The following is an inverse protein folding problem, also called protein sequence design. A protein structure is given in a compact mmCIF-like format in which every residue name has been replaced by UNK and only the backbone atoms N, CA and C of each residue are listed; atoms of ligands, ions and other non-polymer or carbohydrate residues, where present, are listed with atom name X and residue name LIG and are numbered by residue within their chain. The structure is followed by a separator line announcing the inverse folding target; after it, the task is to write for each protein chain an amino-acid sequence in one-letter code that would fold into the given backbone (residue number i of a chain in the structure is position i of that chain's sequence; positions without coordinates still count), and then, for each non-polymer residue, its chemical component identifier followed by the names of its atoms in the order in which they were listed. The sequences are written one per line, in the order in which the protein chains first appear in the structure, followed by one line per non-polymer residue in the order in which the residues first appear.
data_IF_407143926763
#
_entry.id   IF_407143926763
#
_cell.length_a   1.000
_cell.length_b   1.000
_cell.length_c   1.000
_cell.angle_alpha   90.00
_cell.angle_beta   90.00
_cell.angle_gamma   90.00
#
_symmetry.space_group_name_H-M   'P 1'
#
loop_
_entity.id
_entity.type
_entity.pdbx_description
1 polymer ?
#
# COMPACT_ATOMS: atom_id res chain seq x y z
N UNK A 1 2.58 -26.80 4.33
CA UNK A 1 4.02 -25.68 3.93
C UNK A 1 4.14 -25.96 2.52
N UNK A 2 4.12 -24.48 1.85
CA UNK A 2 4.26 -23.82 0.76
C UNK A 2 5.93 -23.24 1.30
N UNK A 3 6.22 -23.85 0.02
CA UNK A 3 8.10 -23.30 0.34
C UNK A 3 7.78 -21.54 -0.39
N UNK A 4 8.34 -20.88 0.62
CA UNK A 4 8.62 -19.15 -0.21
C UNK A 4 9.73 -18.90 -0.76
N UNK A 5 9.58 -18.92 -2.22
CA UNK A 5 10.54 -18.96 -3.46
C UNK A 5 11.01 -17.34 -2.78
N UNK A 6 12.24 -16.63 -1.46
CA UNK A 6 12.28 -16.04 -1.25
C UNK A 6 12.91 -15.16 -2.67
N UNK A 7 12.33 -14.06 -3.06
CA UNK A 7 12.46 -13.35 -3.84
C UNK A 7 13.90 -12.50 -4.05
N UNK A 8 14.92 -13.32 -4.49
CA UNK A 8 15.93 -12.49 -4.71
C UNK A 8 16.10 -12.21 -6.16
N UNK A 9 16.12 -10.44 -6.15
CA UNK A 9 16.09 -9.97 -7.14
C UNK A 9 17.22 -10.11 -7.86
N UNK A 10 17.21 -10.31 -9.12
CA UNK A 10 17.85 -10.22 -10.05
C UNK A 10 18.49 -8.59 -10.53
N UNK A 11 20.00 -8.93 -10.58
CA UNK A 11 20.33 -7.29 -11.11
C UNK A 11 19.55 -7.12 -12.47
N UNK A 12 19.05 -7.65 -13.47
CA UNK A 12 18.04 -7.51 -14.18
C UNK A 12 17.07 -6.63 -13.62
N UNK A 13 16.19 -7.18 -12.42
CA UNK A 13 14.85 -6.75 -11.84
C UNK A 13 15.28 -4.84 -11.38
N UNK A 14 16.04 -4.89 -10.70
CA UNK A 14 16.83 -3.64 -10.14
C UNK A 14 16.85 -2.43 -11.75
N UNK A 15 18.16 -3.07 -12.76
CA UNK A 15 17.73 -2.34 -13.86
C UNK A 15 16.33 -1.62 -14.10
N UNK A 16 15.53 -2.74 -14.21
CA UNK A 16 14.19 -2.52 -14.81
C UNK A 16 13.38 -1.27 -14.00
N UNK A 17 13.59 -1.60 -13.04
CA UNK A 17 13.10 -0.81 -11.92
C UNK A 17 14.05 0.43 -12.14
N UNK A 18 15.04 0.91 -12.14
CA UNK A 18 16.08 1.99 -12.83
C UNK A 18 15.33 2.52 -14.04
N UNK A 19 15.05 1.80 -14.92
CA UNK A 19 14.57 2.15 -16.19
C UNK A 19 13.14 3.21 -16.49
N UNK A 20 12.23 2.17 -15.77
CA UNK A 20 10.89 2.00 -15.76
C UNK A 20 10.36 3.22 -14.65
N UNK A 21 11.23 3.42 -13.87
CA UNK A 21 10.61 4.08 -12.11
C UNK A 21 9.27 2.86 -11.45
N UNK A 22 9.37 1.63 -12.14
CA UNK A 22 8.67 0.82 -11.22
C UNK A 22 9.31 -0.96 -11.65
N UNK A 23 9.09 -1.71 -10.69
CA UNK A 23 9.06 -3.00 -10.18
C UNK A 23 7.52 -4.02 -10.63
N UNK A 24 7.60 -4.80 -11.49
CA UNK A 24 6.37 -5.83 -10.88
C UNK A 24 7.01 -7.29 -10.52
N UNK A 25 6.32 -7.36 -9.52
CA UNK A 25 6.58 -8.45 -8.28
C UNK A 25 6.15 -9.74 -8.85
N UNK A 26 6.42 -11.07 -8.35
CA UNK A 26 5.39 -11.75 -8.36
C UNK A 26 4.38 -11.68 -6.97
N UNK A 27 3.50 -13.10 -6.98
CA UNK A 27 2.64 -13.77 -5.89
C UNK A 27 3.96 -13.68 -4.20
N UNK A 28 3.57 -12.44 -3.36
CA UNK A 28 4.32 -11.93 -2.39
C UNK A 28 3.63 -12.52 -0.78
N UNK A 29 2.06 -12.66 -0.95
CA UNK A 29 1.57 -13.34 0.19
C UNK A 29 0.38 -14.74 -0.70
N UNK A 30 0.42 -15.84 0.52
CA UNK A 30 -0.24 -16.72 0.52
C UNK A 30 -1.65 -16.03 0.27
N UNK A 31 -2.61 -16.65 -0.01
CA UNK A 31 -4.11 -16.85 -0.20
C UNK A 31 -4.66 -16.36 1.35
N UNK A 32 -4.07 -17.07 2.49
CA UNK A 32 -4.51 -16.88 3.50
C UNK A 32 -4.55 -16.00 4.01
N UNK A 33 -3.33 -15.30 3.76
CA UNK A 33 -2.67 -13.89 4.25
C UNK A 33 -3.73 -13.09 3.55
N UNK A 34 -4.19 -13.03 1.84
CA UNK A 34 -4.61 -12.09 1.62
C UNK A 34 -6.34 -12.32 2.58
N UNK A 35 -6.65 -13.70 2.48
CA UNK A 35 -8.14 -13.29 3.05
C UNK A 35 -7.68 -12.89 4.49
N UNK A 36 -7.08 -12.94 5.57
CA UNK A 36 -6.82 -12.54 6.91
C UNK A 36 -7.24 -11.00 6.09
N UNK A 37 -6.01 -10.04 5.62
CA UNK A 37 -6.05 -9.26 5.12
C UNK A 37 -7.22 -8.40 4.73
N UNK A 38 -8.06 -8.53 4.12
CA UNK A 38 -9.39 -8.91 3.46
C UNK A 38 -10.28 -8.69 4.49
N UNK A 39 -10.45 -9.74 5.62
CA UNK A 39 -11.12 -9.74 6.58
C UNK A 39 -10.91 -8.29 7.46
N UNK A 40 -10.03 -8.30 7.60
CA UNK A 40 -9.32 -7.39 8.61
C UNK A 40 -9.74 -5.80 7.75
N UNK A 41 -9.63 -5.38 6.37
CA UNK A 41 -10.13 -4.48 5.94
C UNK A 41 -11.16 -4.05 5.84
N UNK A 42 -11.94 -5.08 5.93
CA UNK A 42 -13.80 -4.78 5.72
C UNK A 42 -14.11 -4.33 7.23
N UNK A 43 -13.54 -5.28 8.29
CA UNK A 43 -13.38 -4.21 9.62
C UNK A 43 -13.15 -3.22 9.81
N UNK A 44 -11.90 -2.84 9.97
CA UNK A 44 -11.85 -1.59 10.20
C UNK A 44 -12.45 -0.53 9.22
N UNK A 45 -12.99 -0.79 7.78
CA UNK A 45 -13.75 0.48 7.21
C UNK A 45 -14.80 0.84 7.35
N UNK A 46 -15.77 -0.87 8.01
CA UNK A 46 -16.74 -1.07 8.90
C UNK A 46 -17.07 -0.22 10.43
N UNK A 47 -15.94 -0.26 11.18
CA UNK A 47 -15.97 0.73 11.97
C UNK A 47 -15.16 2.10 11.93
N UNK A 48 -14.62 2.27 11.19
CA UNK A 48 -14.21 3.72 10.39
C UNK A 48 -15.49 4.59 9.91
N UNK A 49 -16.62 3.34 9.57
CA UNK A 49 -18.03 4.35 9.07
C UNK A 49 -18.72 4.68 10.44
N UNK A 50 -18.50 4.12 11.44
CA UNK A 50 -19.65 3.82 12.38
C UNK A 50 -18.70 5.43 13.43
N UNK A 51 -17.96 5.79 13.15
CA UNK A 51 -17.40 6.86 14.11
C UNK A 51 -16.79 8.19 13.29
N UNK A 52 -16.76 7.89 11.95
CA UNK A 52 -16.23 8.84 11.07
C UNK A 52 -14.59 9.30 11.12
N UNK A 53 -13.97 7.97 11.05
CA UNK A 53 -12.63 8.21 11.43
C UNK A 53 -12.05 8.10 9.94
N UNK A 54 -12.43 8.35 8.77
CA UNK A 54 -11.68 8.46 7.33
C UNK A 54 -11.85 9.79 6.62
N UNK A 55 -11.10 9.51 5.51
CA UNK A 55 -11.08 11.43 4.78
C UNK A 55 -12.23 10.12 3.20
N UNK A 56 -12.91 10.97 3.15
CA UNK A 56 -14.10 11.35 1.23
C UNK A 56 -13.33 11.26 0.07
N UNK A 57 -12.34 11.06 -0.22
CA UNK A 57 -11.71 11.37 -1.37
C UNK A 57 -12.28 11.52 -2.36
N UNK A 58 -13.86 11.52 -2.59
CA UNK A 58 -14.74 11.82 -3.51
C UNK A 58 -15.60 13.65 -3.17
N UNK A 59 -15.38 13.78 -2.31
CA UNK A 59 -15.32 14.95 -1.77
C UNK A 59 -16.66 14.40 -0.20
N UNK A 60 -16.78 15.85 0.26
CA UNK A 60 -17.76 15.58 1.67
C UNK A 60 -19.51 15.11 1.44
N UNK A 61 -19.71 15.84 0.02
CA UNK A 61 -21.02 15.52 -0.41
C UNK A 61 -21.10 14.38 -1.44
N UNK A 62 -20.29 13.48 -1.74
CA UNK A 62 -20.34 12.44 -2.45
C UNK A 62 -21.56 11.05 -1.81
N UNK A 63 -22.24 10.92 -2.80
CA UNK A 63 -23.31 9.55 -2.28
C UNK A 63 -22.42 8.68 -1.66
N UNK A 64 -23.06 7.75 -0.86
CA UNK A 64 -22.69 6.57 -0.23
C UNK A 64 -22.00 5.58 -1.29
N UNK A 65 -22.69 5.31 -2.58
CA UNK A 65 -22.71 4.60 -3.89
C UNK A 65 -21.24 4.83 -4.23
N UNK A 66 -20.59 6.34 -4.34
CA UNK A 66 -19.48 7.10 -4.89
C UNK A 66 -18.34 7.22 -3.86
N UNK A 67 -18.42 6.92 -2.77
CA UNK A 67 -17.86 7.41 -1.48
C UNK A 67 -16.13 6.68 -2.19
N UNK A 68 -15.45 7.06 -1.78
CA UNK A 68 -14.26 6.59 -1.95
C UNK A 68 -13.01 7.03 -0.62
N UNK A 69 -12.99 6.01 -0.14
CA UNK A 69 -12.20 6.55 1.25
C UNK A 69 -10.94 5.94 1.48
N UNK A 70 -10.62 6.71 2.63
CA UNK A 70 -9.03 6.67 2.50
C UNK A 70 -8.95 6.28 4.26
N UNK A 71 -8.17 5.65 4.48
CA UNK A 71 -7.25 5.45 6.07
C UNK A 71 -6.43 5.65 6.14
N UNK A 72 -5.43 6.56 6.84
CA UNK A 72 -3.84 6.83 7.16
C UNK A 72 -3.38 6.05 7.82
N UNK A 73 -2.39 6.09 8.09
CA UNK A 73 -1.69 4.94 9.66
C UNK A 73 -2.77 3.31 9.76
N UNK A 74 -3.11 2.88 8.88
CA UNK A 74 -3.41 1.79 9.10
C UNK A 74 -3.20 0.51 9.73
N UNK A 75 -2.15 0.45 9.80
CA UNK A 75 -0.98 -0.33 10.93
C UNK A 75 -1.27 0.37 12.00
N UNK A 76 -1.74 1.28 12.02
CA UNK A 76 -2.05 1.79 13.83
C UNK A 76 -3.64 1.02 14.35
N UNK A 77 -4.16 0.58 13.41
CA UNK A 77 -5.67 0.29 13.31
C UNK A 77 -6.01 -1.40 13.47
N UNK A 78 -4.60 -2.13 12.96
CA UNK A 78 -5.20 -3.29 12.79
C UNK A 78 -3.45 -3.99 12.40
N UNK A 79 -3.81 -4.90 13.40
CA UNK A 79 -2.47 -5.64 13.94
C UNK A 79 -1.88 -6.52 12.56
N UNK A 80 -2.63 -7.26 11.84
CA UNK A 80 -2.53 -7.80 10.58
C UNK A 80 -1.51 -7.31 9.85
N UNK A 81 -2.18 -5.68 9.50
CA UNK A 81 -1.62 -4.98 8.46
C UNK A 81 0.09 -4.41 8.74
N UNK A 82 0.13 -3.96 10.05
CA UNK A 82 1.42 -3.70 10.80
C UNK A 82 2.25 -4.83 10.40
N UNK A 83 1.57 -6.37 10.68
CA UNK A 83 2.89 -7.68 10.86
C UNK A 83 3.23 -7.56 9.03
N UNK A 84 1.73 -7.19 8.00
CA UNK A 84 2.47 -6.72 6.53
C UNK A 84 3.51 -5.95 6.69
N UNK A 85 3.79 -5.11 7.00
CA UNK A 85 4.68 -3.66 6.80
C UNK A 85 6.25 -3.97 7.49
N UNK A 86 6.12 -5.52 8.23
CA UNK A 86 7.55 -6.22 8.60
C UNK A 86 7.89 -7.79 8.00
N UNK A 87 6.73 -7.53 6.86
CA UNK A 87 6.71 -9.13 6.27
C UNK A 87 8.59 -8.96 5.50
N UNK A 88 9.44 -9.95 5.52
CA UNK A 88 11.00 -10.32 5.34
C UNK A 88 11.00 -10.19 3.65
N UNK A 89 10.13 -11.04 2.98
CA UNK A 89 10.43 -10.83 1.35
C UNK A 89 9.95 -9.08 0.85
N UNK A 90 8.93 -8.49 1.40
CA UNK A 90 8.62 -7.25 0.83
C UNK A 90 10.28 -6.48 1.42
N UNK A 91 10.19 -6.17 2.43
CA UNK A 91 11.33 -5.53 2.94
C UNK A 91 12.69 -5.85 1.97
N UNK A 92 13.31 -7.15 1.75
CA UNK A 92 14.11 -7.65 1.26
C UNK A 92 14.26 -7.11 -0.14
N UNK A 93 12.52 -6.76 -0.85
CA UNK A 93 12.71 -6.22 -2.29
C UNK A 93 12.88 -4.71 -2.10
N UNK A 94 12.15 -3.81 -0.94
CA UNK A 94 12.52 -2.82 -1.07
C UNK A 94 14.21 -2.09 -1.25
N UNK A 95 14.70 -3.01 -0.19
CA UNK A 95 15.89 -2.61 0.69
C UNK A 95 16.59 -3.20 -0.69
N UNK A 96 16.85 -4.21 -2.01
CA UNK A 96 16.90 -4.15 -2.67
C UNK A 96 17.15 -2.70 -3.88
N UNK A 97 15.90 -2.26 -3.87
CA UNK A 97 15.52 -1.38 -4.18
C UNK A 97 16.36 0.49 -3.92
N UNK A 98 16.63 0.79 -3.00
CA UNK A 98 16.37 1.65 -2.36
C UNK A 98 18.13 1.58 -1.78
N UNK A 99 18.18 0.85 -1.29
CA UNK A 99 19.08 0.42 -0.41
C UNK A 99 18.83 0.13 0.79
N UNK A 100 19.56 0.11 2.28
CA UNK A 100 19.55 -0.16 3.62
C UNK A 100 18.77 0.58 4.56
N UNK A 101 18.35 0.53 5.42
CA UNK A 101 17.87 1.34 6.58
C UNK A 101 16.60 2.36 6.20
N UNK A 102 15.29 1.21 5.83
CA UNK A 102 14.07 1.75 5.25
C UNK A 102 13.32 2.03 6.79
N UNK A 103 12.76 2.62 6.71
CA UNK A 103 11.68 3.49 7.52
C UNK A 103 10.45 3.82 6.93
N UNK A 104 9.28 3.42 7.90
CA UNK A 104 7.81 3.56 7.21
C UNK A 104 7.84 4.88 7.48
N UNK A 105 7.27 5.75 7.04
CA UNK A 105 6.51 7.14 6.67
C UNK A 105 5.17 7.12 6.81
N UNK A 106 4.46 6.55 5.84
CA UNK A 106 3.22 6.28 6.51
C UNK A 106 2.77 4.78 5.40
N UNK A 107 1.43 4.48 5.85
CA UNK A 107 0.39 3.46 5.15
C UNK A 107 -0.82 4.27 5.02
N UNK A 108 -1.78 3.84 4.01
CA UNK A 108 -2.52 4.03 3.35
C UNK A 108 -3.39 2.88 2.96
N UNK A 109 -4.74 2.33 3.37
CA UNK A 109 -5.70 2.14 3.35
C UNK A 109 -6.51 2.80 2.20
N UNK A 110 -7.47 2.83 1.09
CA UNK A 110 -8.02 2.91 -0.01
C UNK A 110 -9.13 2.19 -0.56
N UNK A 111 -10.35 2.40 -0.20
CA UNK A 111 -11.72 1.96 -0.27
C UNK A 111 -12.24 2.43 -1.59
N UNK A 112 -12.43 1.61 -3.07
CA UNK A 112 -13.28 2.36 -4.30
C UNK A 112 -14.47 1.23 -4.10
N UNK A 113 -15.64 1.63 -4.58
CA UNK A 113 -16.56 1.05 -4.74
C UNK A 113 -16.49 0.56 -6.27
N UNK A 114 -17.36 -0.75 -6.64
CA UNK A 114 -17.23 -1.53 -7.70
C UNK A 114 -18.11 -0.29 -8.43
N UNK A 115 -17.79 -0.45 -9.96
CA UNK A 115 -17.92 0.97 -10.76
C UNK A 115 -17.97 2.64 -10.91
N UNK A 116 -17.62 2.89 -9.48
CA UNK A 116 -17.17 4.28 -8.76
C UNK A 116 -16.07 4.24 -8.01
N UNK A 117 -15.50 5.52 -8.67
CA UNK A 117 -13.95 5.92 -8.39
C UNK A 117 -13.29 6.57 -9.56
N UNK A 118 -13.72 7.90 -9.17
CA UNK A 118 -13.13 9.24 -10.47
C UNK A 118 -11.23 8.39 -10.80
N UNK A 119 -11.29 8.70 -11.83
CA UNK A 119 -9.83 8.65 -12.44
C UNK A 119 -8.86 9.25 -11.55
N UNK A 120 -7.52 8.66 -10.84
CA UNK A 120 -6.94 9.00 -10.11
C UNK A 120 -6.07 9.97 -11.00
N UNK A 121 -5.87 11.13 -11.22
CA UNK A 121 -5.89 11.87 -12.23
C UNK A 121 -4.06 11.77 -11.84
N UNK A 122 -3.05 12.19 -13.00
CA UNK A 122 -1.43 11.70 -12.88
C UNK A 122 -0.76 12.39 -12.28
N UNK A 123 -0.14 11.86 -11.30
CA UNK A 123 0.23 13.29 -10.32
C UNK A 123 1.88 11.96 -9.61
N UNK A 124 3.12 12.52 -9.17
CA UNK A 124 4.24 12.17 -8.28
C UNK A 124 3.53 11.79 -6.75
N UNK A 125 4.06 11.11 -6.39
CA UNK A 125 3.88 10.80 -4.88
C UNK A 125 5.18 11.74 -4.09
N UNK A 126 6.22 11.70 -4.89
CA UNK A 126 7.37 13.10 -4.68
C UNK A 126 7.00 14.57 -4.56
N UNK A 127 5.41 14.90 -4.76
CA UNK A 127 5.44 16.20 -5.23
C UNK A 127 4.50 16.75 -4.42
N UNK A 128 4.70 16.03 -3.17
CA UNK A 128 3.96 16.47 -1.17
C UNK A 128 5.26 17.08 -1.17
N UNK A 129 6.01 17.97 -1.86
CA UNK A 129 7.04 19.50 -1.59
C UNK A 129 8.54 19.16 -1.37
N UNK A 130 9.34 20.08 -1.36
CA UNK A 130 10.80 19.83 -1.55
C UNK A 130 11.45 19.64 -0.13
N UNK A 131 10.52 18.99 0.49
CA UNK A 131 10.73 18.79 2.26
C UNK A 131 11.61 17.28 1.99
N UNK A 132 11.72 16.62 1.06
CA UNK A 132 12.24 15.23 1.26
C UNK A 132 13.46 14.88 0.35
N UNK A 133 14.35 13.16 0.64
CA UNK A 133 15.53 12.84 0.30
C UNK A 133 14.95 12.31 -1.24
N UNK A 134 15.69 12.06 -2.04
CA UNK A 134 15.19 11.41 -3.22
C UNK A 134 14.83 10.02 -3.17
N UNK A 135 14.67 9.71 -2.33
CA UNK A 135 15.37 7.54 -1.83
C UNK A 135 13.91 7.24 -1.38
N UNK A 136 13.01 7.95 -1.58
CA UNK A 136 11.91 7.40 -1.07
C UNK A 136 10.81 6.47 -2.01
N UNK A 137 10.66 5.41 -1.84
CA UNK A 137 9.82 4.29 -2.89
C UNK A 137 8.72 4.11 -2.46
N UNK A 138 7.05 4.98 -2.80
CA UNK A 138 6.13 4.22 -2.43
C UNK A 138 5.64 2.24 -2.91
N UNK A 139 5.26 1.84 -1.89
CA UNK A 139 4.95 0.39 -2.00
C UNK A 139 3.36 0.17 -1.98
N UNK A 140 2.18 0.42 -3.20
CA UNK A 140 1.11 0.08 -3.21
C UNK A 140 0.78 -1.29 -4.03
#
# INVERSE_FOLDING_TARGET
MTESDILDLTHEHVAESRANGFLRVGKLLSNEDVDLLVGEYDRVFAEAREDVSFRNLAGEEAERATEMLQIMQMCERSIPFRKLLENEEILDIVESLIGPNIQLFHDQALYKPTHHGDAVFWHQETDIGDAFPPTWLPVG
#
